data_IF_267005990209
#
_entry.id   IF_267005990209
#
_cell.length_a   1.000
_cell.length_b   1.000
_cell.length_c   1.000
_cell.angle_alpha   90.00
_cell.angle_beta   90.00
_cell.angle_gamma   90.00
#
_symmetry.space_group_name_H-M   'P 1'
#
loop_
_entity.id
_entity.type
_entity.pdbx_description
1 polymer ?
#
# COMPACT_ATOMS: atom_id res chain seq x y z
N UNK A 1 -12.20 -25.39 -0.41
CA UNK A 1 -11.13 -25.43 -1.08
C UNK A 1 -10.58 -23.96 -1.75
N UNK A 2 -11.31 -23.30 -1.77
CA UNK A 2 -10.78 -21.62 -1.70
C UNK A 2 -9.99 -20.69 -0.74
N UNK A 3 -10.29 -21.20 0.01
CA UNK A 3 -9.04 -20.42 1.24
C UNK A 3 -7.75 -20.90 0.94
N UNK A 4 -6.73 -22.19 0.15
CA UNK A 4 -5.25 -22.30 0.08
C UNK A 4 -4.44 -21.09 -0.66
N UNK A 5 -5.13 -20.99 -1.56
CA UNK A 5 -4.48 -19.82 -2.94
C UNK A 5 -4.26 -18.56 -2.97
N UNK A 6 -4.70 -17.99 -1.68
CA UNK A 6 -5.12 -16.77 -1.42
C UNK A 6 -3.84 -15.91 -0.67
N UNK A 7 -3.17 -16.97 0.22
CA UNK A 7 -2.15 -16.89 1.06
C UNK A 7 -1.17 -18.15 0.79
N UNK A 8 -0.35 -17.69 -0.51
CA UNK A 8 0.59 -19.24 -0.69
C UNK A 8 1.81 -18.91 0.52
N UNK A 9 2.26 -20.13 1.23
CA UNK A 9 3.21 -20.01 1.90
C UNK A 9 4.57 -19.22 1.24
N UNK A 10 4.64 -17.56 2.02
CA UNK A 10 5.85 -17.37 1.55
C UNK A 10 6.94 -17.37 1.78
N UNK A 11 8.04 -17.64 0.87
CA UNK A 11 9.72 -18.37 2.16
C UNK A 11 9.99 -17.04 2.58
N UNK A 12 9.66 -17.35 3.60
CA UNK A 12 10.53 -15.54 4.49
C UNK A 12 11.63 -16.07 5.16
N UNK A 13 12.01 -17.08 4.91
CA UNK A 13 13.84 -17.79 5.23
C UNK A 13 14.73 -16.81 4.95
N UNK A 14 15.12 -16.73 3.60
CA UNK A 14 15.66 -15.52 3.00
C UNK A 14 16.14 -13.94 3.34
N UNK A 15 14.72 -14.39 4.59
CA UNK A 15 14.81 -12.73 4.74
C UNK A 15 15.22 -12.34 6.56
N UNK A 16 15.86 -13.76 7.11
CA UNK A 16 15.55 -14.11 8.29
C UNK A 16 15.02 -14.48 9.08
N UNK A 17 13.08 -14.49 8.57
CA UNK A 17 12.07 -14.68 9.52
C UNK A 17 11.81 -16.29 9.43
N UNK A 18 12.09 -16.65 11.00
CA UNK A 18 11.74 -18.19 11.32
C UNK A 18 10.25 -18.49 11.03
N UNK A 19 10.58 -20.05 11.03
CA UNK A 19 8.67 -21.03 10.38
C UNK A 19 7.31 -20.21 11.61
N UNK A 20 7.84 -19.89 12.82
CA UNK A 20 6.71 -19.80 13.88
C UNK A 20 6.84 -17.95 13.19
N UNK A 21 7.02 -17.29 12.81
CA UNK A 21 7.03 -15.89 12.50
C UNK A 21 5.95 -16.07 11.15
N UNK A 22 6.21 -16.78 10.41
CA UNK A 22 6.19 -17.04 9.16
C UNK A 22 4.63 -17.59 9.06
N UNK A 23 4.67 -18.54 9.93
CA UNK A 23 2.94 -19.54 9.94
C UNK A 23 1.93 -17.91 11.17
N UNK A 24 2.69 -17.55 12.22
CA UNK A 24 1.66 -16.12 12.60
C UNK A 24 1.27 -15.63 11.37
N UNK A 25 1.99 -14.70 10.25
CA UNK A 25 2.29 -13.71 10.10
C UNK A 25 1.19 -14.52 8.89
N UNK A 26 1.08 -16.16 8.36
CA UNK A 26 0.23 -16.57 7.73
C UNK A 26 -1.13 -16.43 8.12
N UNK A 27 -1.11 -17.10 9.61
CA UNK A 27 -2.50 -17.04 10.08
C UNK A 27 -3.67 -15.69 10.45
N UNK A 28 -2.49 -14.56 10.54
CA UNK A 28 -3.13 -13.29 10.19
C UNK A 28 -3.55 -12.74 9.02
N UNK A 29 -3.09 -13.18 8.05
CA UNK A 29 -3.43 -13.13 6.63
C UNK A 29 -4.51 -13.65 6.54
N UNK A 30 -4.85 -15.19 6.80
CA UNK A 30 -6.23 -15.83 6.17
C UNK A 30 -7.26 -15.43 7.13
N UNK A 31 -6.60 -14.60 8.19
CA UNK A 31 -7.88 -14.30 9.49
C UNK A 31 -9.00 -12.46 8.67
N UNK A 32 -7.36 -12.36 7.59
CA UNK A 32 -8.09 -10.96 6.97
C UNK A 32 -8.51 -10.84 5.60
N UNK A 33 -8.59 -12.13 4.54
CA UNK A 33 -9.45 -12.13 3.32
C UNK A 33 -10.06 -12.97 3.61
N UNK A 34 -11.47 -12.14 4.09
CA UNK A 34 -12.84 -12.55 4.06
C UNK A 34 -13.58 -12.69 2.58
N UNK A 35 -13.12 -12.17 1.62
CA UNK A 35 -14.35 -11.89 0.30
C UNK A 35 -13.09 -12.47 -1.14
N UNK A 36 -13.51 -12.75 -2.16
CA UNK A 36 -12.99 -12.47 -3.20
C UNK A 36 -12.87 -11.04 -3.82
N UNK A 37 -13.58 -10.30 -3.23
CA UNK A 37 -14.09 -8.62 -4.07
C UNK A 37 -12.99 -8.00 -3.07
N UNK A 38 -12.23 -8.62 -2.23
CA UNK A 38 -11.34 -8.03 -1.26
C UNK A 38 -9.57 -8.03 -2.27
N UNK A 39 -9.46 -8.56 -2.96
CA UNK A 39 -8.14 -9.47 -4.47
C UNK A 39 -8.59 -8.21 -5.35
N UNK A 40 -7.98 -7.37 -5.84
CA UNK A 40 -7.89 -6.48 -7.28
C UNK A 40 -7.87 -7.82 -8.29
N UNK A 41 -8.35 -7.87 -9.10
CA UNK A 41 -8.30 -8.86 -10.44
C UNK A 41 -7.26 -8.70 -10.64
N UNK A 42 -6.48 -9.38 -10.73
CA UNK A 42 -4.75 -9.39 -11.21
C UNK A 42 -4.33 -9.93 -12.20
N UNK A 43 -5.16 -9.83 -13.10
CA UNK A 43 -5.61 -10.17 -14.55
C UNK A 43 -5.99 -9.18 -15.49
N UNK A 44 -6.31 -7.81 -14.67
CA UNK A 44 -7.07 -6.72 -15.31
C UNK A 44 -6.20 -5.33 -15.15
N UNK A 45 -4.86 -5.33 -14.49
CA UNK A 45 -3.79 -4.52 -14.56
C UNK A 45 -3.14 -4.21 -16.03
N UNK A 46 -3.31 -5.39 -17.25
CA UNK A 46 -2.97 -5.82 -18.26
C UNK A 46 -3.37 -4.68 -19.41
N UNK A 47 -4.83 -4.52 -19.02
CA UNK A 47 -6.13 -4.04 -20.09
C UNK A 47 -5.22 -2.80 -21.35
N UNK A 48 -5.02 -4.06 -22.73
CA UNK A 48 -4.83 -2.77 -23.15
C UNK A 48 -5.59 -1.59 -23.82
N UNK A 49 -5.48 -0.19 -23.28
CA UNK A 49 -5.36 0.64 -24.24
C UNK A 49 -5.46 1.83 -23.49
N UNK A 50 -5.36 2.13 -22.28
CA UNK A 50 -5.17 3.89 -21.97
C UNK A 50 -3.65 3.03 -20.82
N UNK A 51 -2.39 3.82 -21.28
CA UNK A 51 -0.70 4.17 -20.72
C UNK A 51 -1.00 4.53 -19.53
N UNK A 52 -1.55 4.12 -18.37
CA UNK A 52 -2.09 4.73 -17.18
C UNK A 52 -0.41 4.06 -16.31
N UNK A 53 -0.42 5.07 -15.45
CA UNK A 53 0.95 5.30 -14.80
C UNK A 53 0.48 4.38 -13.35
N UNK A 54 -0.86 4.56 -12.90
CA UNK A 54 -0.78 3.76 -12.16
C UNK A 54 -2.01 2.67 -12.22
N UNK A 55 -1.67 1.32 -11.44
CA UNK A 55 -2.76 0.18 -11.59
C UNK A 55 -3.83 0.62 -11.41
N UNK A 56 -5.18 0.75 -12.39
CA UNK A 56 -6.18 0.88 -12.12
C UNK A 56 -7.28 -0.29 -13.05
N UNK A 57 -8.59 -0.59 -12.58
CA UNK A 57 -9.49 -1.42 -13.22
C UNK A 57 -10.84 -0.44 -13.07
N UNK A 58 -11.74 -1.05 -14.06
CA UNK A 58 -12.79 -0.54 -14.20
C UNK A 58 -14.25 -1.43 -13.53
N UNK A 59 -15.28 -1.06 -12.50
CA UNK A 59 -15.82 -1.68 -12.32
C UNK A 59 -17.43 -0.94 -11.95
N UNK A 60 -18.52 -1.40 -12.21
CA UNK A 60 -19.83 -1.09 -12.47
C UNK A 60 -19.62 0.28 -13.07
N UNK A 61 -18.93 0.50 -13.43
CA UNK A 61 -18.98 2.66 -14.81
C UNK A 61 -18.16 3.02 -13.95
N UNK A 62 -17.80 2.70 -13.35
CA UNK A 62 -16.16 3.48 -12.31
C UNK A 62 -14.73 2.89 -12.29
N UNK A 63 -13.86 4.17 -12.47
CA UNK A 63 -12.39 3.71 -12.60
C UNK A 63 -12.03 4.12 -11.20
N UNK A 64 -11.24 2.62 -10.77
CA UNK A 64 -10.56 2.75 -9.10
C UNK A 64 -8.91 2.68 -9.65
N UNK A 65 -8.45 3.30 -9.23
CA UNK A 65 -6.61 3.18 -8.95
C UNK A 65 -5.85 2.89 -7.88
N UNK A 66 -5.03 2.25 -7.91
CA UNK A 66 -4.11 1.93 -6.56
C UNK A 66 -2.99 2.51 -6.87
N UNK A 67 -2.08 2.85 -5.84
CA UNK A 67 -1.00 3.91 -5.78
C UNK A 67 0.05 3.11 -6.75
N UNK A 68 1.15 3.97 -7.24
CA UNK A 68 1.89 3.49 -8.35
C UNK A 68 3.77 2.89 -7.17
N UNK A 69 3.20 3.88 -6.05
CA UNK A 69 4.68 3.97 -5.43
C UNK A 69 3.77 4.28 -3.89
N UNK A 70 4.90 3.83 -3.07
CA UNK A 70 4.77 3.93 -1.31
C UNK A 70 5.82 4.53 -1.12
N UNK A 71 5.37 5.40 0.11
CA UNK A 71 6.51 6.02 1.19
C UNK A 71 6.23 5.47 2.54
N UNK A 72 6.95 4.47 2.43
CA UNK A 72 6.56 3.49 3.76
C UNK A 72 6.88 3.96 5.68
N UNK A 73 7.76 4.77 5.75
CA UNK A 73 8.36 5.66 6.54
C UNK A 73 9.87 6.21 6.60
N UNK A 74 10.69 5.89 7.51
CA UNK A 74 9.79 5.86 9.13
C UNK A 74 9.67 7.55 9.43
N UNK A 75 8.75 7.42 10.61
CA UNK A 75 7.94 8.03 11.48
C UNK A 75 9.84 8.71 12.07
N UNK A 76 8.97 10.56 11.55
CA UNK A 76 9.61 11.77 12.01
C UNK A 76 11.16 12.08 11.17
N UNK A 77 11.05 11.02 10.11
CA UNK A 77 12.20 10.77 9.13
C UNK A 77 12.12 11.70 8.21
N UNK A 78 10.97 12.96 8.03
CA UNK A 78 10.79 13.89 7.28
C UNK A 78 9.82 13.04 5.85
N UNK A 79 9.18 12.49 6.27
CA UNK A 79 7.66 12.04 4.85
C UNK A 79 6.94 13.07 5.02
N UNK A 80 6.58 13.91 5.56
CA UNK A 80 5.77 15.32 5.48
C UNK A 80 6.37 16.11 4.41
N UNK A 81 7.90 16.19 4.57
CA UNK A 81 8.63 17.01 3.62
C UNK A 81 8.33 16.44 2.22
N UNK A 82 8.81 15.13 2.33
CA UNK A 82 8.66 14.56 0.90
C UNK A 82 7.46 14.44 0.20
N UNK A 83 6.24 14.16 1.05
CA UNK A 83 5.15 14.67 0.51
C UNK A 83 4.88 15.84 -0.02
N UNK A 84 5.03 17.05 0.51
CA UNK A 84 4.85 18.20 0.18
C UNK A 84 5.59 18.57 -1.13
N UNK A 85 6.69 18.05 -0.99
CA UNK A 85 7.98 18.20 -2.34
C UNK A 85 7.20 17.55 -3.75
N UNK A 86 6.88 16.26 -3.14
CA UNK A 86 6.29 15.19 -4.46
C UNK A 86 4.97 16.44 -4.86
N UNK A 87 4.12 16.54 -3.90
CA UNK A 87 2.80 17.18 -4.91
C UNK A 87 2.78 18.42 -5.40
N UNK A 88 4.44 19.14 -5.49
CA UNK A 88 4.33 20.31 -5.79
C UNK A 88 4.70 19.86 -7.51
N UNK A 89 4.52 19.45 -7.69
CA UNK A 89 4.82 18.32 -9.04
C UNK A 89 3.43 17.88 -9.74
N UNK A 90 3.09 18.65 -11.00
CA UNK A 90 1.62 18.82 -11.57
C UNK A 90 1.40 17.27 -11.99
N UNK A 91 2.53 16.51 -12.32
CA UNK A 91 2.42 14.74 -12.68
C UNK A 91 1.96 13.74 -11.64
N UNK A 92 2.19 14.20 -10.54
CA UNK A 92 1.87 14.04 -8.92
C UNK A 92 1.06 14.16 -8.26
N UNK A 93 -0.20 13.14 -8.16
CA UNK A 93 -1.39 13.20 -7.63
C UNK A 93 -1.88 12.64 -6.40
N UNK A 94 -1.88 13.83 -5.55
CA UNK A 94 -2.27 13.22 -4.43
C UNK A 94 -3.17 12.45 -3.72
N UNK A 95 -3.15 11.45 -2.74
CA UNK A 95 -4.44 11.06 -2.10
C UNK A 95 -5.22 11.87 -1.51
N UNK A 96 -6.33 11.88 -1.41
CA UNK A 96 -7.33 12.63 -0.66
C UNK A 96 -6.83 12.51 0.99
N UNK A 97 -6.10 12.04 1.44
CA UNK A 97 -5.71 11.50 2.42
C UNK A 97 -4.58 11.60 2.86
N UNK A 98 -3.81 12.46 3.03
CA UNK A 98 -2.15 12.46 3.03
C UNK A 98 -1.39 11.31 3.61
N UNK A 99 -2.12 10.48 4.50
CA UNK A 99 -1.81 9.08 5.34
C UNK A 99 -2.84 8.14 5.45
N UNK A 100 -3.54 7.83 4.33
CA UNK A 100 -4.74 6.75 4.13
C UNK A 100 -4.72 5.36 5.34
N UNK A 101 -2.91 5.44 5.89
CA UNK A 101 -2.82 4.14 6.39
C UNK A 101 -4.06 3.10 6.40
N UNK A 102 -4.58 2.75 5.05
CA UNK A 102 -5.40 1.46 4.90
C UNK A 102 -5.26 0.20 5.49
N UNK A 103 -3.48 0.64 5.04
CA UNK A 103 -3.46 -1.43 4.83
C UNK A 103 -2.65 -1.77 6.19
N UNK A 104 -2.94 -0.39 7.18
CA UNK A 104 -2.64 -0.96 8.82
C UNK A 104 -3.28 -2.23 9.04
N UNK A 105 -3.19 -2.43 10.53
CA UNK A 105 -3.88 -4.00 11.14
C UNK A 105 -4.97 -3.18 11.96
N UNK A 106 -6.40 -4.11 11.43
CA UNK A 106 -7.40 -3.31 12.01
C UNK A 106 -8.43 -3.01 10.96
N UNK A 107 -7.40 -2.09 10.24
CA UNK A 107 -8.43 -0.64 9.50
C UNK A 107 -9.34 -1.84 8.18
N UNK A 108 -8.31 -2.59 7.61
CA UNK A 108 -8.82 -3.53 6.54
C UNK A 108 -9.71 -4.46 7.11
N UNK A 109 -10.01 -4.81 7.84
CA UNK A 109 -10.95 -5.71 8.34
C UNK A 109 -12.30 -5.17 8.29
N UNK A 110 -12.49 -3.99 8.22
CA UNK A 110 -13.86 -3.08 7.77
C UNK A 110 -13.95 -2.58 6.51
N UNK A 111 -13.31 -2.74 5.87
CA UNK A 111 -13.25 -1.82 4.30
C UNK A 111 -12.86 -3.06 3.29
N UNK A 112 -13.45 -2.32 2.30
CA UNK A 112 -13.06 -2.54 1.01
C UNK A 112 -12.08 -2.49 0.23
N UNK A 113 -11.50 -3.21 -0.63
CA UNK A 113 -10.37 -2.53 -1.68
C UNK A 113 -10.91 -1.23 -2.63
N UNK A 114 -12.03 -1.67 -2.73
CA UNK A 114 -12.80 -0.45 -3.68
C UNK A 114 -12.83 1.06 -2.38
N UNK A 115 -13.10 0.96 -1.39
CA UNK A 115 -12.33 2.22 -0.33
C UNK A 115 -11.36 2.91 -0.75
N UNK A 116 -10.69 1.82 -0.46
CA UNK A 116 -9.12 1.79 -0.22
C UNK A 116 -8.63 2.86 -1.74
N UNK A 117 -8.89 2.30 -2.80
CA UNK A 117 -9.05 3.06 -4.10
C UNK A 117 -9.83 4.67 -4.12
N UNK A 118 -10.31 4.88 -3.74
CA UNK A 118 -11.20 6.48 -3.58
C UNK A 118 -10.38 7.11 -3.21
N UNK A 119 -9.34 6.61 -2.60
CA UNK A 119 -8.53 8.05 -1.74
C UNK A 119 -7.41 8.33 -2.65
N UNK A 120 -7.43 7.79 -3.89
CA UNK A 120 -6.85 8.20 -5.15
C UNK A 120 -7.71 8.27 -6.82
N UNK A 121 -9.06 8.55 -6.46
CA UNK A 121 -9.86 8.86 -7.21
C UNK A 121 -9.71 9.79 -7.91
N UNK A 122 -9.08 11.08 -8.05
CA UNK A 122 -8.44 12.16 -8.22
C UNK A 122 -7.40 11.26 -9.57
N UNK A 123 -6.67 10.31 -9.25
CA UNK A 123 -5.99 9.56 -9.88
C UNK A 123 -6.29 8.46 -11.27
N UNK A 124 -7.51 8.37 -10.97
CA UNK A 124 -8.60 7.82 -11.78
C UNK A 124 -9.07 8.78 -13.17
N UNK A 125 -9.04 10.05 -13.10
CA UNK A 125 -9.39 11.07 -13.55
C UNK A 125 -8.58 11.70 -14.69
N UNK A 126 -6.94 11.49 -13.56
CA UNK A 126 -6.06 12.09 -14.16
C UNK A 126 -4.83 10.82 -14.74
N UNK A 127 -4.93 10.48 -16.40
CA UNK A 127 -4.60 8.71 -16.72
C UNK A 127 -2.66 9.46 -16.50
N UNK A 128 -2.01 10.53 -16.87
CA UNK A 128 -0.78 10.77 -17.20
C UNK A 128 -0.21 11.21 -15.23
N UNK A 129 -0.86 10.77 -14.50
CA UNK A 129 -0.90 11.56 -13.40
C UNK A 129 -0.24 10.51 -12.45
N UNK A 130 1.04 10.51 -11.54
CA UNK A 130 0.98 9.44 -10.59
C UNK A 130 0.70 9.43 -9.64
N UNK A 131 0.45 8.44 -8.45
CA UNK A 131 -0.63 9.09 -7.45
C UNK A 131 0.58 7.95 -6.63
N UNK A 132 0.39 7.97 -5.23
CA UNK A 132 1.02 7.73 -4.21
C UNK A 132 0.51 7.04 -3.05
N UNK A 133 1.39 6.73 -2.11
CA UNK A 133 0.56 6.28 -0.48
C UNK A 133 1.85 6.53 0.01
N UNK A 134 1.79 7.50 1.19
CA UNK A 134 2.56 7.78 1.97
C UNK A 134 2.11 7.88 3.45
N UNK A 135 2.03 6.62 4.20
CA UNK A 135 1.80 5.77 5.48
C UNK A 135 2.60 5.91 6.55
N UNK A 136 3.64 6.53 6.83
CA UNK A 136 5.08 6.32 7.64
C UNK A 136 4.58 4.90 8.27
N UNK A 137 3.81 4.43 8.51
CA UNK A 137 3.35 3.50 9.50
C UNK A 137 3.47 2.10 8.83
N UNK A 138 3.23 2.06 7.62
CA UNK A 138 3.59 0.80 7.11
C UNK A 138 4.98 0.28 6.94
N UNK A 139 5.83 0.64 7.23
CA UNK A 139 7.58 0.20 7.59
C UNK A 139 6.91 -1.24 8.41
N UNK A 140 6.25 -0.52 9.71
CA UNK A 140 6.55 -1.45 10.89
C UNK A 140 5.19 -2.40 10.68
N UNK A 141 4.19 -2.12 9.57
CA UNK A 141 3.23 -3.09 9.94
C UNK A 141 3.94 -4.18 8.99
N UNK A 142 3.78 -5.46 9.37
CA UNK A 142 3.56 -7.14 9.02
C UNK A 142 2.60 -6.88 7.77
N UNK A 143 1.14 -6.64 8.19
CA UNK A 143 -0.01 -6.24 7.63
C UNK A 143 0.16 -5.95 6.50
N UNK A 144 0.69 -4.13 6.23
CA UNK A 144 0.77 -3.40 5.04
C UNK A 144 2.07 -4.34 4.01
N UNK A 145 3.13 -4.63 4.62
CA UNK A 145 4.28 -5.19 3.85
C UNK A 145 3.40 -6.54 2.93
N UNK A 146 2.76 -7.28 3.81
CA UNK A 146 2.15 -8.51 3.00
C UNK A 146 1.28 -8.04 1.66
N UNK A 147 0.22 -6.67 2.19
CA UNK A 147 -0.57 -6.47 0.93
C UNK A 147 -0.21 -5.86 0.06
N UNK A 148 1.19 -4.99 0.45
CA UNK A 148 1.43 -4.27 -1.12
C UNK A 148 2.27 -4.89 -1.66
N UNK A 149 2.62 -6.52 -1.31
CA UNK A 149 3.57 -7.57 -2.01
C UNK A 149 2.58 -8.38 -2.71
N UNK A 150 0.81 -8.43 -2.03
CA UNK A 150 0.37 -9.16 -2.78
C UNK A 150 -0.67 -8.35 -3.85
N UNK A 151 -0.63 -7.37 -3.89
CA UNK A 151 -1.23 -6.43 -4.65
C UNK A 151 -0.28 -5.88 -6.13
N UNK A 152 0.74 -5.33 -5.08
CA UNK A 152 1.71 -3.98 -5.89
C UNK A 152 3.43 -4.91 -5.83
N UNK A 153 3.39 -5.90 -6.19
CA UNK A 153 4.70 -6.70 -5.89
C UNK A 153 5.87 -6.07 -6.50
N UNK A 154 5.95 -5.18 -7.60
CA UNK A 154 6.26 -4.29 -8.45
C UNK A 154 6.21 -2.61 -7.93
N UNK A 155 5.80 -2.46 -6.89
CA UNK A 155 5.71 -1.15 -6.36
C UNK A 155 7.35 -0.38 -6.20
N UNK A 156 7.68 0.50 -6.94
CA UNK A 156 8.82 1.21 -6.08
C UNK A 156 8.08 1.46 -4.65
N UNK A 157 9.22 0.89 -3.65
CA UNK A 157 8.93 1.48 -2.05
C UNK A 157 10.08 2.29 -1.75
N UNK A 158 9.71 3.57 -1.03
CA UNK A 158 10.61 4.56 -0.24
C UNK A 158 10.71 4.65 0.90
N UNK A 159 11.42 4.28 1.44
CA UNK A 159 12.04 4.94 3.22
C UNK A 159 12.88 5.59 2.84
N UNK A 160 12.77 6.88 3.86
CA UNK A 160 13.47 7.62 4.40
C UNK A 160 14.22 7.49 5.83
N UNK A 161 15.03 7.28 6.31
CA UNK A 161 15.75 7.23 7.61
C UNK A 161 16.40 8.28 7.93
N UNK A 162 16.81 8.92 9.51
CA UNK A 162 17.51 9.69 9.98
C UNK A 162 18.27 8.83 11.21
N UNK A 163 18.77 9.65 11.63
CA UNK A 163 19.92 9.77 13.26
C UNK A 163 18.89 9.00 14.18
N UNK A 164 19.34 8.05 14.58
CA UNK A 164 18.23 7.57 15.55
C UNK A 164 18.06 8.44 16.74
N UNK A 165 18.98 8.99 17.30
CA UNK A 165 18.88 9.89 18.63
C UNK A 165 18.16 11.10 18.15
N UNK A 166 18.39 11.81 17.16
CA UNK A 166 17.66 12.81 16.17
C UNK A 166 16.22 11.88 16.22
N UNK A 167 15.90 11.35 15.82
CA UNK A 167 14.54 10.73 15.34
C UNK A 167 13.49 10.54 16.45
N UNK A 168 14.49 9.91 17.75
CA UNK A 168 13.53 9.72 19.02
C UNK A 168 13.47 10.94 19.28
N UNK A 169 14.42 11.69 19.69
CA UNK A 169 14.52 13.00 20.07
C UNK A 169 12.64 14.15 19.54
N UNK A 170 13.05 14.22 17.83
CA UNK A 170 11.63 14.50 17.47
C UNK A 170 10.22 13.72 17.75
N UNK A 171 10.38 12.64 18.07
CA UNK A 171 9.16 11.51 18.37
C UNK A 171 8.79 12.09 20.15
N UNK A 172 9.70 12.20 20.69
CA UNK A 172 9.37 12.47 21.90
C UNK A 172 8.36 14.12 22.44
N UNK A 173 8.76 14.84 20.97
CA UNK A 173 7.77 15.92 21.30
C UNK A 173 6.82 15.82 19.96
N UNK A 174 6.36 14.69 19.96
CA UNK A 174 4.70 14.53 18.76
C UNK A 174 3.44 14.94 20.13
#
# INVERSE_FOLDING_TARGET
SFRRDYCPPLNLTAYGVNQREQNEVFRRCNKYVRNERDVPPSTRFCGRRVRRLNPCWSEGGSTYCLPRFFILGEMKCGTTTLYHLLTKNKQVVPPLTKEPRFLQQGRFQQTSLSRYAREFEAAAAQPDGVTFDASPVYLRSPAARFWIHRWLPTAPLIVLVRDPVQRSYSHWHM
#
